data_IF_583437252458
#
_entry.id   IF_583437252458
#
_cell.length_a   1.000
_cell.length_b   1.000
_cell.length_c   1.000
_cell.angle_alpha   90.00
_cell.angle_beta   90.00
_cell.angle_gamma   90.00
#
_symmetry.space_group_name_H-M   'P 1'
#
loop_
_entity.id
_entity.type
_entity.pdbx_description
1 polymer ?
#
# COMPACT_ATOMS: atom_id res chain seq x y z
N UNK A 1 42.36 -1.60 -24.11
CA UNK A 1 41.54 -2.56 -25.17
C UNK A 1 41.32 -4.13 -23.85
N UNK A 2 40.06 -4.39 -23.58
CA UNK A 2 39.93 -5.62 -23.30
C UNK A 2 40.65 -5.54 -21.49
N UNK A 3 39.93 -6.44 -20.61
CA UNK A 3 38.37 -7.37 -20.68
C UNK A 3 38.13 -6.75 -19.20
N UNK A 4 36.74 -6.42 -19.19
CA UNK A 4 35.79 -6.89 -18.63
C UNK A 4 36.27 -8.31 -18.21
N UNK A 5 36.32 -8.32 -16.74
CA UNK A 5 36.04 -9.44 -16.36
C UNK A 5 34.86 -9.80 -15.65
N UNK A 6 33.57 -9.93 -16.12
CA UNK A 6 32.91 -11.04 -16.16
C UNK A 6 32.22 -11.13 -14.74
N UNK A 7 30.59 -10.70 -15.05
CA UNK A 7 29.75 -11.16 -14.30
C UNK A 7 29.53 -12.72 -13.60
N UNK A 8 30.49 -13.37 -13.88
CA UNK A 8 30.66 -14.88 -13.63
C UNK A 8 31.70 -15.11 -12.53
N UNK A 9 32.21 -14.26 -11.63
CA UNK A 9 32.38 -14.36 -10.30
C UNK A 9 31.30 -14.20 -9.30
N UNK A 10 29.94 -13.81 -10.10
CA UNK A 10 28.98 -13.77 -8.75
C UNK A 10 28.20 -15.21 -9.00
N UNK A 11 28.49 -15.90 -9.78
CA UNK A 11 27.85 -16.93 -9.93
C UNK A 11 28.22 -18.18 -8.89
N UNK A 12 29.64 -17.75 -8.75
CA UNK A 12 30.40 -19.05 -7.06
C UNK A 12 30.30 -18.77 -5.94
N UNK A 13 29.43 -17.50 -5.64
CA UNK A 13 29.22 -17.15 -4.52
C UNK A 13 28.11 -17.94 -3.45
N UNK A 14 28.69 -18.92 -2.95
CA UNK A 14 27.46 -19.68 -1.63
C UNK A 14 26.46 -18.78 -1.06
N UNK A 15 24.99 -19.29 -1.56
CA UNK A 15 24.21 -18.60 -0.65
C UNK A 15 24.12 -18.55 0.62
N UNK A 16 25.06 -19.08 1.63
CA UNK A 16 25.44 -19.17 3.08
C UNK A 16 26.51 -17.91 2.98
N UNK A 17 26.89 -17.54 2.22
CA UNK A 17 28.33 -16.10 2.14
C UNK A 17 27.60 -15.05 1.61
N UNK A 18 26.66 -14.94 0.45
CA UNK A 18 25.73 -13.77 0.18
C UNK A 18 25.00 -13.00 1.54
N UNK A 19 24.97 -13.75 2.38
CA UNK A 19 24.18 -13.42 3.43
C UNK A 19 25.12 -12.65 4.53
N UNK A 20 25.99 -12.37 4.41
CA UNK A 20 27.49 -12.04 5.40
C UNK A 20 27.89 -10.63 5.34
N UNK A 21 27.78 -10.24 4.02
CA UNK A 21 28.85 -9.54 3.19
C UNK A 21 27.74 -8.03 3.13
N UNK A 22 26.26 -8.53 3.40
CA UNK A 22 25.54 -7.08 2.86
C UNK A 22 25.26 -6.61 4.40
N UNK A 23 25.98 -6.30 5.07
CA UNK A 23 26.32 -5.98 6.18
C UNK A 23 25.10 -4.35 5.92
N UNK A 24 23.67 -4.61 6.23
CA UNK A 24 23.02 -3.33 6.24
C UNK A 24 23.52 -2.29 6.43
N UNK A 25 23.82 -1.75 5.28
CA UNK A 25 24.12 -0.07 5.46
C UNK A 25 22.93 0.71 5.88
N UNK A 26 22.54 0.44 7.46
CA UNK A 26 21.58 1.46 7.64
C UNK A 26 21.75 2.45 9.14
N UNK A 27 22.81 3.02 8.57
CA UNK A 27 23.12 4.28 9.40
C UNK A 27 22.74 5.05 8.52
N UNK A 28 21.57 5.84 9.07
CA UNK A 28 20.85 7.21 8.64
C UNK A 28 22.08 8.15 8.63
N UNK A 29 21.96 8.69 7.23
CA UNK A 29 23.09 9.56 7.21
C UNK A 29 22.73 10.82 6.30
N UNK A 30 23.54 11.38 5.86
CA UNK A 30 22.97 13.42 5.08
C UNK A 30 22.27 12.38 3.81
N UNK A 31 23.55 11.66 3.07
CA UNK A 31 23.11 11.39 1.83
C UNK A 31 21.82 10.45 1.74
N UNK A 32 21.45 9.67 2.30
CA UNK A 32 20.14 9.54 2.69
C UNK A 32 18.97 10.38 2.20
N UNK A 33 18.89 11.61 2.99
CA UNK A 33 18.04 12.68 2.91
C UNK A 33 18.01 13.09 1.97
N UNK A 34 19.39 13.55 1.05
CA UNK A 34 19.53 14.17 -0.25
C UNK A 34 18.92 12.89 -1.42
N UNK A 35 19.29 12.03 -1.07
CA UNK A 35 18.65 11.01 -2.24
C UNK A 35 17.42 10.87 -2.05
N UNK A 36 16.60 11.11 -0.65
CA UNK A 36 14.93 10.94 -0.52
C UNK A 36 14.74 11.87 -1.28
N UNK A 37 15.48 13.31 -0.93
CA UNK A 37 14.91 14.53 -1.86
C UNK A 37 14.87 14.48 -3.21
N UNK A 38 15.82 13.55 -4.15
CA UNK A 38 15.76 13.67 -5.03
C UNK A 38 15.09 12.66 -5.57
N UNK A 39 14.93 11.50 -4.91
CA UNK A 39 13.97 11.26 -5.35
C UNK A 39 12.53 11.49 -5.81
N UNK A 40 12.46 12.31 -5.03
CA UNK A 40 10.58 13.40 -5.10
C UNK A 40 11.01 14.19 -6.14
N UNK A 41 11.83 14.53 -6.88
CA UNK A 41 12.28 14.96 -7.93
C UNK A 41 12.58 14.40 -9.48
N UNK A 42 12.55 12.87 -9.14
CA UNK A 42 12.90 12.17 -10.48
C UNK A 42 12.45 11.01 -10.48
N UNK A 43 11.30 10.53 -9.49
CA UNK A 43 10.32 9.31 -9.68
C UNK A 43 9.19 9.55 -11.22
N UNK A 44 9.10 10.52 -11.85
CA UNK A 44 8.58 10.73 -13.02
C UNK A 44 9.57 10.28 -13.87
N UNK A 45 10.72 10.22 -13.78
CA UNK A 45 11.67 9.62 -14.97
C UNK A 45 12.29 8.73 -14.84
N UNK A 46 12.34 8.38 -13.25
CA UNK A 46 11.93 6.28 -13.36
C UNK A 46 11.02 5.58 -14.00
N UNK A 47 9.72 6.52 -14.58
CA UNK A 47 8.63 5.92 -15.40
C UNK A 47 7.84 5.51 -14.17
N UNK A 48 7.75 6.41 -13.15
CA UNK A 48 6.49 6.06 -11.91
C UNK A 48 5.67 7.60 -11.90
N UNK A 49 4.21 6.80 -12.43
CA UNK A 49 3.19 8.09 -12.47
C UNK A 49 3.24 8.60 -10.94
N UNK A 50 3.18 7.49 -9.89
CA UNK A 50 3.11 8.06 -8.43
C UNK A 50 3.87 7.43 -7.54
N UNK A 51 4.63 8.49 -6.42
CA UNK A 51 5.64 8.33 -5.76
C UNK A 51 5.02 7.30 -4.52
N UNK A 52 6.02 6.07 -4.34
CA UNK A 52 5.72 5.69 -2.89
C UNK A 52 6.54 4.82 -2.24
N UNK A 53 6.53 4.94 -0.92
CA UNK A 53 6.86 3.99 0.30
C UNK A 53 8.04 3.33 -0.15
N UNK A 54 7.19 2.64 -1.08
CA UNK A 54 8.22 1.35 -1.86
C UNK A 54 9.02 1.61 -3.10
N UNK A 55 8.84 2.58 -3.76
CA UNK A 55 9.50 3.33 -4.78
C UNK A 55 10.63 3.77 -3.97
N UNK A 56 10.48 4.63 -2.89
CA UNK A 56 11.56 5.69 -2.24
C UNK A 56 12.77 4.39 -1.76
N UNK A 57 12.05 3.15 -1.30
CA UNK A 57 13.03 1.78 -0.57
C UNK A 57 13.74 1.38 -1.45
N UNK A 58 13.23 0.96 -2.63
CA UNK A 58 13.74 0.35 -3.92
C UNK A 58 15.04 1.73 -4.42
N UNK A 59 14.89 2.75 -4.46
CA UNK A 59 16.44 3.74 -5.02
C UNK A 59 16.77 4.04 -3.72
N UNK A 60 16.75 4.14 -2.57
CA UNK A 60 17.31 4.22 -1.30
C UNK A 60 18.57 2.55 -1.27
N UNK A 61 17.96 1.65 -1.63
CA UNK A 61 18.26 0.29 -1.96
C UNK A 61 18.22 -0.32 -0.16
N UNK A 62 17.13 -0.23 0.21
CA UNK A 62 16.46 -0.34 1.61
C UNK A 62 15.00 -1.07 1.56
N UNK A 63 15.43 -2.03 2.59
CA UNK A 63 13.72 -2.69 2.91
C UNK A 63 12.68 -1.65 2.84
N UNK A 64 11.40 -1.77 2.97
CA UNK A 64 9.93 -1.19 3.31
C UNK A 64 9.93 -1.04 4.39
N UNK A 65 10.17 -1.72 5.14
CA UNK A 65 9.85 -1.73 6.37
C UNK A 65 10.77 -1.22 7.32
N UNK A 66 12.33 -1.03 6.81
CA UNK A 66 12.77 0.37 6.70
C UNK A 66 12.52 1.39 6.92
N UNK A 67 12.08 1.81 5.73
CA UNK A 67 11.34 3.47 5.52
C UNK A 67 10.53 3.68 6.41
N UNK A 68 9.39 2.45 6.59
CA UNK A 68 8.36 2.96 7.49
C UNK A 68 8.50 2.91 8.86
N UNK A 69 9.68 2.14 9.34
CA UNK A 69 10.42 2.36 10.63
C UNK A 69 11.24 3.66 10.83
N UNK A 70 12.14 4.41 9.91
CA UNK A 70 12.64 5.70 10.42
C UNK A 70 11.18 6.93 9.85
N UNK A 71 10.10 6.87 9.63
CA UNK A 71 9.31 7.20 9.22
C UNK A 71 8.77 7.65 10.60
N UNK A 72 8.08 6.69 11.37
CA UNK A 72 7.79 6.67 12.65
C UNK A 72 8.89 7.29 13.77
N UNK A 73 10.19 6.99 13.29
CA UNK A 73 11.35 7.42 14.99
C UNK A 73 11.43 8.75 14.56
N UNK A 74 11.17 8.97 16.39
CA UNK A 74 11.11 10.58 16.53
C UNK A 74 12.51 11.19 16.48
N UNK A 75 13.82 10.20 16.31
CA UNK A 75 14.84 10.69 16.07
C UNK A 75 15.55 11.56 14.69
N UNK A 76 14.61 11.28 14.20
CA UNK A 76 14.53 11.51 12.13
C UNK A 76 13.47 12.10 11.68
N UNK A 77 13.30 13.87 12.41
CA UNK A 77 12.12 14.03 12.42
C UNK A 77 12.57 14.75 10.48
N UNK A 78 13.60 15.32 9.97
CA UNK A 78 13.54 15.47 8.64
C UNK A 78 13.22 14.35 7.71
N UNK A 79 13.22 13.23 7.89
CA UNK A 79 13.26 11.91 7.24
C UNK A 79 11.40 11.62 7.21
N UNK A 80 10.90 11.57 8.35
CA UNK A 80 9.34 11.72 8.18
C UNK A 80 8.74 13.04 7.47
N UNK A 81 9.65 14.15 7.65
CA UNK A 81 8.95 15.03 6.83
C UNK A 81 9.01 15.16 5.24
N UNK A 82 10.23 14.46 4.72
CA UNK A 82 10.40 13.73 3.75
C UNK A 82 8.97 12.88 2.98
N UNK A 83 8.91 11.94 3.91
CA UNK A 83 7.52 11.09 3.75
C UNK A 83 6.05 11.81 3.90
N UNK A 84 6.35 12.75 4.37
CA UNK A 84 4.71 13.39 4.63
C UNK A 84 4.54 13.92 3.48
N UNK A 85 5.62 14.88 2.69
CA UNK A 85 5.97 15.23 1.31
C UNK A 85 5.82 14.49 0.28
N UNK A 86 6.32 13.27 0.41
CA UNK A 86 6.38 12.32 -0.24
C UNK A 86 4.32 11.51 -0.42
N UNK A 87 3.68 11.40 0.80
CA UNK A 87 2.52 11.30 0.82
C UNK A 87 1.86 12.34 0.26
N UNK A 88 1.67 13.40 0.16
CA UNK A 88 1.21 14.82 0.47
C UNK A 88 1.57 14.78 -1.73
N UNK A 89 2.52 14.55 -2.23
CA UNK A 89 2.81 14.21 -3.79
C UNK A 89 2.00 13.43 -4.17
N UNK A 90 2.06 12.03 -3.34
CA UNK A 90 1.44 10.87 -3.95
C UNK A 90 -0.09 11.02 -4.27
N UNK A 91 -0.92 12.07 -3.15
CA UNK A 91 -2.16 12.60 -3.01
C UNK A 91 -2.09 13.08 -4.47
N UNK A 92 -1.59 14.32 -4.70
CA UNK A 92 -2.10 15.46 -5.69
C UNK A 92 -1.59 14.54 -7.20
N UNK A 93 -0.64 13.32 -7.27
CA UNK A 93 -0.34 12.91 -8.87
C UNK A 93 -1.59 11.69 -9.00
N UNK A 94 -2.53 11.47 -7.44
CA UNK A 94 -3.48 10.28 -7.77
C UNK A 94 -4.62 10.96 -8.14
N UNK A 95 -4.96 12.00 -7.47
CA UNK A 95 -5.95 12.56 -7.68
C UNK A 95 -6.30 13.53 -8.61
N UNK A 96 -4.81 14.36 -10.02
CA UNK A 96 -4.64 14.57 -11.01
C UNK A 96 -5.10 13.31 -11.89
N UNK A 97 -4.72 12.48 -11.68
CA UNK A 97 -4.50 11.02 -12.98
C UNK A 97 -5.49 10.73 -13.01
N UNK A 98 -6.36 10.59 -12.01
CA UNK A 98 -7.91 10.55 -11.74
C UNK A 98 -8.75 10.85 -12.15
N UNK A 99 -8.80 12.28 -12.08
CA UNK A 99 -9.07 13.21 -13.10
C UNK A 99 -8.84 13.60 -14.57
N UNK A 100 -7.87 13.01 -14.99
CA UNK A 100 -7.47 12.94 -16.00
C UNK A 100 -7.54 11.58 -17.14
N UNK A 101 -7.83 11.08 -16.24
CA UNK A 101 -8.79 10.01 -16.62
C UNK A 101 -7.20 8.71 -16.93
N UNK A 102 -5.95 9.35 -16.82
CA UNK A 102 -4.94 8.46 -17.38
C UNK A 102 -4.90 7.15 -16.10
N UNK A 103 -5.55 7.48 -14.55
CA UNK A 103 -5.02 6.03 -13.69
C UNK A 103 -6.32 5.17 -13.61
N UNK A 104 -6.01 4.08 -13.72
CA UNK A 104 -7.76 3.40 -13.08
C UNK A 104 -8.78 3.92 -12.12
N UNK A 105 -9.95 4.19 -12.19
CA UNK A 105 -10.69 4.90 -11.13
C UNK A 105 -10.21 4.05 -9.29
N UNK A 106 -10.25 2.86 -9.66
CA UNK A 106 -10.37 1.78 -7.85
C UNK A 106 -8.79 2.05 -7.93
N UNK A 107 -7.93 2.02 -8.49
CA UNK A 107 -6.21 2.80 -8.07
C UNK A 107 -6.26 3.98 -7.07
N UNK A 108 -6.86 4.99 -8.13
CA UNK A 108 -7.02 5.51 -7.52
C UNK A 108 -8.02 6.02 -5.88
N UNK A 109 -8.80 5.71 -5.80
CA UNK A 109 -9.45 5.33 -5.12
C UNK A 109 -9.10 4.64 -3.50
N UNK A 110 -8.03 3.76 -4.02
CA UNK A 110 -7.36 2.85 -2.96
C UNK A 110 -6.29 3.87 -2.50
N UNK A 111 -5.77 4.87 -3.05
CA UNK A 111 -4.72 5.38 -2.73
C UNK A 111 -5.21 6.48 -1.48
N UNK A 112 -6.00 7.47 -2.06
CA UNK A 112 -6.69 8.31 -1.82
C UNK A 112 -7.67 8.17 -0.52
N UNK A 113 -7.87 6.32 -0.42
CA UNK A 113 -8.67 6.10 0.71
C UNK A 113 -7.68 5.94 1.88
N UNK A 114 -5.64 5.73 1.35
CA UNK A 114 -5.08 5.87 2.77
C UNK A 114 -4.73 7.28 3.36
N UNK A 115 -5.39 8.48 2.89
CA UNK A 115 -5.40 9.88 2.72
C UNK A 115 -6.03 10.28 3.55
N UNK A 116 -7.56 9.60 3.78
CA UNK A 116 -8.43 10.17 4.76
C UNK A 116 -9.72 9.82 3.59
N UNK A 117 -10.03 9.76 2.66
CA UNK A 117 -10.75 9.86 1.56
C UNK A 117 -11.63 8.35 1.74
N UNK A 118 -13.14 8.75 1.81
CA UNK A 118 -13.69 7.86 2.19
C UNK A 118 -14.54 8.01 0.87
N UNK A 119 -15.14 6.83 0.47
CA UNK A 119 -16.66 6.68 -0.04
C UNK A 119 -17.50 6.23 0.70
N UNK A 120 -18.27 6.87 0.75
CA UNK A 120 -19.67 6.41 1.84
C UNK A 120 -20.52 5.34 1.00
N UNK A 121 -20.15 4.21 1.54
CA UNK A 121 -21.28 3.01 0.78
C UNK A 121 -22.60 3.81 0.82
N UNK A 122 -22.41 3.67 -0.89
CA UNK A 122 -24.67 4.04 -1.11
C UNK A 122 -25.56 3.31 -0.90
N UNK A 123 -26.04 3.76 0.34
CA UNK A 123 -26.70 2.53 1.42
C UNK A 123 -28.16 1.76 0.39
N UNK A 124 -27.70 0.58 -0.45
CA UNK A 124 -28.72 -0.10 -0.87
C UNK A 124 -29.86 0.13 -0.11
N UNK A 125 -31.08 1.34 -0.16
CA UNK A 125 -32.37 1.04 0.20
C UNK A 125 -32.80 -0.26 0.01
N UNK A 126 -32.76 -1.37 0.33
CA UNK A 126 -32.77 -3.34 -0.48
C UNK A 126 -32.64 -3.74 1.28
N UNK A 127 -33.98 -4.09 1.79
CA UNK A 127 -33.81 -5.05 3.41
C UNK A 127 -33.97 -6.39 2.15
N UNK A 128 -32.48 -7.12 2.55
CA UNK A 128 -32.30 -8.11 2.30
C UNK A 128 -32.84 -9.14 3.43
N UNK A 129 -33.81 -10.01 2.98
CA UNK A 129 -34.61 -10.93 4.08
C UNK A 129 -33.77 -12.43 3.38
N UNK A 130 -32.59 -13.31 4.34
CA UNK A 130 -32.61 -14.70 4.00
C UNK A 130 -33.42 -15.23 4.25
N UNK A 131 -34.19 -16.20 4.15
CA UNK A 131 -35.23 -17.00 4.20
C UNK A 131 -34.65 -18.56 4.15
N UNK A 132 -34.15 -19.34 4.99
CA UNK A 132 -33.84 -20.62 5.25
C UNK A 132 -35.55 -21.42 5.45
N UNK A 133 -35.74 -22.00 4.80
CA UNK A 133 -36.91 -22.62 4.79
C UNK A 133 -36.19 -24.35 5.53
N UNK A 134 -36.47 -24.31 6.51
CA UNK A 134 -36.67 -25.89 7.37
C UNK A 134 -37.92 -26.76 6.98
N UNK A 135 -37.79 -27.86 6.72
CA UNK A 135 -38.92 -28.96 5.94
C UNK A 135 -39.34 -29.78 7.00
N UNK A 136 -38.04 -30.03 8.26
CA UNK A 136 -38.45 -30.63 9.65
C UNK A 136 -39.36 -30.51 10.87
N UNK A 137 -39.65 -29.11 10.46
CA UNK A 137 -40.62 -28.28 11.53
C UNK A 137 -41.53 -27.66 10.43
N UNK A 138 -43.06 -28.19 10.45
CA UNK A 138 -44.11 -27.40 10.02
C UNK A 138 -44.35 -25.57 9.74
N UNK A 139 -43.63 -25.04 9.54
CA UNK A 139 -43.21 -23.53 10.35
C UNK A 139 -42.10 -22.68 9.55
N UNK A 140 -42.63 -21.18 9.04
CA UNK A 140 -41.59 -20.42 9.03
C UNK A 140 -40.88 -19.93 10.12
N UNK A 141 -39.70 -20.00 10.54
CA UNK A 141 -39.00 -19.24 11.83
C UNK A 141 -38.10 -17.81 11.09
N UNK A 142 -38.98 -16.77 11.66
CA UNK A 142 -37.95 -15.87 11.66
C UNK A 142 -37.43 -15.06 12.96
N UNK A 143 -35.89 -14.97 13.18
CA UNK A 143 -35.73 -14.05 14.27
C UNK A 143 -35.96 -14.92 15.38
N UNK A 144 -35.83 -16.70 15.10
CA UNK A 144 -36.15 -16.68 16.45
C UNK A 144 -37.25 -17.37 17.10
N UNK A 145 -38.23 -16.42 17.05
CA UNK A 145 -39.79 -16.56 16.49
C UNK A 145 -41.05 -17.57 15.87
N UNK A 146 -41.18 -18.46 16.29
CA UNK A 146 -42.49 -19.39 15.11
C UNK A 146 -43.65 -18.32 15.30
N UNK A 147 -43.59 -17.97 13.90
CA UNK A 147 -45.17 -16.98 13.81
C UNK A 147 -46.12 -18.37 13.13
N UNK A 148 -46.82 -18.82 14.56
CA UNK A 148 -47.55 -19.77 14.55
C UNK A 148 -49.02 -18.84 13.55
N UNK A 149 -49.07 -18.94 12.71
CA UNK A 149 -50.43 -18.28 12.20
C UNK A 149 -51.69 -19.17 12.84
N UNK A 150 -52.87 -18.63 13.34
CA UNK A 150 -53.71 -18.60 13.32
C UNK A 150 -54.36 -17.96 14.14
N UNK A 151 -54.95 -16.53 14.49
CA UNK A 151 -56.33 -16.10 14.46
C UNK A 151 -57.59 -16.65 14.45
N UNK A 152 -58.29 -17.02 14.95
CA UNK A 152 -59.30 -17.54 15.08
C UNK A 152 -59.99 -16.88 16.45
N UNK A 153 -61.62 -16.59 16.43
CA UNK A 153 -61.91 -16.21 17.25
C UNK A 153 -62.16 -15.76 18.66
#
# INVERSE_FOLDING_TARGET
MGQMQTAEELKQLTPKQLKRTLGRPTKYNSTVLVDSINYLSTYKELGQIVPSKAGLAIALGLDRGTVADWASHEDKPEFSRIVRALEAQQELDALNGGLSGELHPKVVALVLSKHGYHEAPEAATGVSITVNVDRTCGGVVVDGQVIDELGKD
#
